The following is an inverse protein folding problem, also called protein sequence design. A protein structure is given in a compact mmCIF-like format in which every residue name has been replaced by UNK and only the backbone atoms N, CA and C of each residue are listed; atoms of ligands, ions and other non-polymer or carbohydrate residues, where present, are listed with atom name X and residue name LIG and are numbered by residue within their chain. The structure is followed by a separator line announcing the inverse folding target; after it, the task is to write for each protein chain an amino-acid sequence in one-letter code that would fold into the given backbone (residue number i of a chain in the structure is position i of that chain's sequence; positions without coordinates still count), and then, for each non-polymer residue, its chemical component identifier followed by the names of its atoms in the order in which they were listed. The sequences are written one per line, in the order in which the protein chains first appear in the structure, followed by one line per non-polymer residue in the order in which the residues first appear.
data_IF_771379233182
#
_entry.id   IF_771379233182
#
_cell.length_a   1.000
_cell.length_b   1.000
_cell.length_c   1.000
_cell.angle_alpha   90.00
_cell.angle_beta   90.00
_cell.angle_gamma   90.00
#
_symmetry.space_group_name_H-M   'P 1'
#
loop_
_entity.id
_entity.type
_entity.pdbx_description
1 polymer ?
2 non-polymer ?
#
# COMPACT_ATOMS: atom_id res chain seq x y z
N UNK A 29 23.93 22.75 13.59
CA UNK A 29 25.01 23.69 13.19
C UNK A 29 24.40 24.91 12.49
N UNK A 30 23.08 24.87 12.31
CA UNK A 30 22.32 25.93 11.66
C UNK A 30 21.61 26.80 12.69
N UNK A 31 20.68 26.19 13.42
CA UNK A 31 19.91 26.89 14.45
C UNK A 31 20.70 26.99 15.76
N UNK A 42 16.49 29.51 17.61
CA UNK A 42 16.16 29.72 16.20
C UNK A 42 17.38 29.59 15.27
N UNK A 43 17.19 29.98 14.00
CA UNK A 43 18.23 29.90 12.96
C UNK A 43 19.20 31.07 12.95
N UNK A 44 20.45 30.81 12.60
CA UNK A 44 21.42 31.89 12.52
C UNK A 44 21.07 32.72 11.30
N UNK A 45 21.55 33.97 11.24
CA UNK A 45 21.25 34.83 10.09
C UNK A 45 21.74 34.20 8.79
N UNK A 46 20.97 34.38 7.72
CA UNK A 46 21.36 33.83 6.44
C UNK A 46 21.04 32.36 6.24
N UNK A 47 20.71 31.64 7.31
CA UNK A 47 20.39 30.22 7.15
C UNK A 47 18.91 30.01 6.86
N UNK A 48 18.61 29.09 5.95
CA UNK A 48 17.23 28.82 5.54
C UNK A 48 16.52 27.71 6.33
N UNK A 49 17.28 26.78 6.90
CA UNK A 49 16.70 25.65 7.65
C UNK A 49 17.76 24.75 8.29
N UNK A 50 17.31 23.82 9.13
CA UNK A 50 18.20 22.87 9.80
C UNK A 50 17.70 21.49 9.43
N UNK A 51 18.58 20.63 8.88
CA UNK A 51 18.17 19.28 8.49
C UNK A 51 17.20 18.61 9.45
N UNK A 52 17.28 18.98 10.72
CA UNK A 52 16.39 18.40 11.73
C UNK A 52 14.92 18.52 11.32
N UNK A 53 14.53 19.72 10.88
CA UNK A 53 13.16 20.01 10.48
C UNK A 53 12.62 19.20 9.32
N UNK A 54 13.48 18.46 8.63
CA UNK A 54 13.00 17.68 7.51
C UNK A 54 14.12 17.28 6.57
N UNK A 55 13.87 16.28 5.71
CA UNK A 55 14.81 15.73 4.73
C UNK A 55 15.16 16.63 3.54
N UNK A 56 14.55 17.81 3.48
CA UNK A 56 14.82 18.73 2.38
C UNK A 56 15.70 19.91 2.74
N UNK A 57 16.65 19.70 3.64
CA UNK A 57 17.55 20.78 4.03
C UNK A 57 19.00 20.26 3.94
N UNK A 58 19.89 21.00 3.29
CA UNK A 58 21.26 20.53 3.16
C UNK A 58 21.96 20.60 4.50
N UNK A 59 23.07 19.89 4.60
CA UNK A 59 23.84 19.89 5.83
C UNK A 59 24.29 21.31 6.09
N UNK A 60 24.22 22.15 5.07
CA UNK A 60 24.62 23.53 5.21
C UNK A 60 23.45 24.52 5.35
N UNK A 61 22.30 24.01 5.78
CA UNK A 61 21.13 24.85 6.03
C UNK A 61 20.46 25.57 4.89
N UNK A 62 20.23 24.88 3.78
CA UNK A 62 19.58 25.53 2.65
C UNK A 62 18.58 24.55 2.07
N UNK A 63 17.45 25.04 1.58
CA UNK A 63 16.45 24.15 0.99
C UNK A 63 17.08 23.41 -0.20
N UNK A 64 16.73 22.14 -0.39
CA UNK A 64 17.27 21.38 -1.51
C UNK A 64 16.52 21.80 -2.77
N UNK A 65 17.04 21.44 -3.93
CA UNK A 65 16.40 21.83 -5.18
C UNK A 65 15.05 21.16 -5.40
N UNK A 66 14.22 21.81 -6.20
CA UNK A 66 12.91 21.30 -6.53
C UNK A 66 13.05 20.06 -7.39
N UNK A 67 14.10 19.28 -7.15
CA UNK A 67 14.30 18.06 -7.92
C UNK A 67 14.91 16.93 -7.09
N UNK A 68 15.12 17.17 -5.80
CA UNK A 68 15.69 16.15 -4.92
C UNK A 68 14.64 15.21 -4.33
N UNK A 69 14.95 13.92 -4.34
CA UNK A 69 14.08 12.88 -3.80
C UNK A 69 14.11 12.90 -2.28
N UNK A 70 12.95 12.77 -1.64
CA UNK A 70 12.90 12.76 -0.18
C UNK A 70 12.04 11.63 0.41
N UNK A 71 11.34 10.91 -0.46
CA UNK A 71 10.50 9.79 -0.04
C UNK A 71 10.62 8.70 -1.11
N UNK A 72 10.98 7.50 -0.69
CA UNK A 72 11.13 6.38 -1.62
C UNK A 72 9.80 6.09 -2.30
N UNK A 73 9.87 5.38 -3.41
CA UNK A 73 8.67 5.03 -4.15
C UNK A 73 7.81 4.11 -3.31
N UNK A 74 6.68 3.71 -3.86
CA UNK A 74 5.79 2.83 -3.12
C UNK A 74 4.76 2.17 -4.02
N UNK A 75 4.06 1.19 -3.45
CA UNK A 75 3.03 0.43 -4.16
C UNK A 75 1.90 1.32 -4.63
N UNK A 76 1.45 2.19 -3.74
CA UNK A 76 0.35 3.11 -4.03
C UNK A 76 0.78 4.58 -4.20
N UNK A 77 1.94 4.92 -3.65
CA UNK A 77 2.44 6.29 -3.75
C UNK A 77 3.69 6.42 -4.63
N UNK A 78 3.81 7.57 -5.29
CA UNK A 78 4.95 7.86 -6.12
C UNK A 78 6.00 8.39 -5.15
N UNK A 79 7.23 8.53 -5.63
CA UNK A 79 8.30 9.03 -4.79
C UNK A 79 8.08 10.50 -4.51
N UNK A 80 8.65 10.98 -3.41
CA UNK A 80 8.51 12.37 -3.06
C UNK A 80 9.70 13.22 -3.47
N UNK A 81 9.43 14.38 -4.05
CA UNK A 81 10.48 15.29 -4.46
C UNK A 81 10.38 16.51 -3.57
N UNK A 82 11.48 17.21 -3.35
CA UNK A 82 11.43 18.43 -2.55
C UNK A 82 10.97 19.56 -3.48
N UNK A 83 10.39 20.61 -2.91
CA UNK A 83 9.92 21.71 -3.74
C UNK A 83 10.87 22.90 -3.73
N UNK A 84 11.91 22.83 -2.91
CA UNK A 84 12.88 23.90 -2.84
C UNK A 84 12.43 25.13 -2.09
N UNK A 85 11.25 25.06 -1.49
CA UNK A 85 10.70 26.18 -0.73
C UNK A 85 10.58 25.90 0.76
N UNK A 86 10.57 24.61 1.12
CA UNK A 86 10.44 24.19 2.51
C UNK A 86 11.38 23.04 2.86
N UNK A 87 11.59 22.81 4.15
CA UNK A 87 12.44 21.71 4.63
C UNK A 87 11.63 20.44 4.92
N UNK A 88 10.33 20.48 4.61
CA UNK A 88 9.46 19.33 4.79
C UNK A 88 9.37 18.60 3.47
N UNK A 89 9.14 17.30 3.52
CA UNK A 89 9.03 16.53 2.31
C UNK A 89 7.55 16.49 1.95
N UNK A 90 7.18 17.10 0.81
CA UNK A 90 5.77 17.10 0.42
C UNK A 90 5.08 15.78 0.16
N UNK A 91 3.78 15.80 0.44
CA UNK A 91 2.82 14.70 0.30
C UNK A 91 3.20 13.41 -0.40
N UNK A 92 3.29 13.46 -1.72
CA UNK A 92 3.59 12.30 -2.58
C UNK A 92 2.31 11.99 -3.33
N UNK A 93 2.33 12.16 -4.64
CA UNK A 93 1.15 11.89 -5.43
C UNK A 93 0.79 10.41 -5.44
N UNK A 94 -0.51 10.10 -5.39
CA UNK A 94 -0.90 8.69 -5.40
C UNK A 94 -0.94 8.06 -6.80
N UNK A 95 -0.65 6.76 -6.88
CA UNK A 95 -0.67 6.03 -8.15
C UNK A 95 -2.14 5.74 -8.44
N UNK A 96 -2.46 5.35 -9.69
CA UNK A 96 -3.86 5.05 -10.04
C UNK A 96 -4.54 4.25 -8.93
N UNK A 97 -5.86 4.32 -8.86
CA UNK A 97 -6.57 3.61 -7.80
C UNK A 97 -6.52 2.09 -7.77
N UNK A 98 -7.17 1.38 -8.67
CA UNK A 98 -7.09 -0.06 -8.52
C UNK A 98 -5.77 -0.76 -8.83
N UNK A 99 -4.67 -0.10 -8.49
CA UNK A 99 -3.33 -0.62 -8.70
C UNK A 99 -3.06 -1.66 -7.60
N UNK A 100 -2.56 -2.83 -7.98
CA UNK A 100 -2.28 -3.89 -7.01
C UNK A 100 -1.27 -3.48 -5.95
N UNK A 101 -1.40 -4.04 -4.75
CA UNK A 101 -0.48 -3.76 -3.66
C UNK A 101 -0.52 -4.91 -2.69
N UNK A 102 0.51 -4.96 -1.85
CA UNK A 102 0.65 -6.00 -0.85
C UNK A 102 0.69 -7.35 -1.52
N UNK A 103 1.37 -7.42 -2.65
CA UNK A 103 1.51 -8.67 -3.40
C UNK A 103 0.19 -9.15 -3.95
N UNK A 104 -0.41 -8.34 -4.80
CA UNK A 104 -1.68 -8.68 -5.40
C UNK A 104 -2.72 -9.06 -4.36
N UNK A 105 -2.42 -8.83 -3.09
CA UNK A 105 -3.37 -9.16 -2.05
C UNK A 105 -4.45 -8.07 -1.94
N UNK A 106 -4.07 -6.82 -2.15
CA UNK A 106 -5.03 -5.72 -2.04
C UNK A 106 -4.92 -4.70 -3.14
N UNK A 107 -5.75 -3.66 -3.05
CA UNK A 107 -5.72 -2.58 -4.03
C UNK A 107 -5.44 -1.22 -3.37
N UNK A 108 -5.10 -0.25 -4.21
CA UNK A 108 -4.77 1.11 -3.77
C UNK A 108 -5.97 2.06 -3.75
N UNK A 109 -6.27 2.64 -2.59
CA UNK A 109 -7.38 3.59 -2.50
C UNK A 109 -6.87 4.90 -1.91
N UNK A 110 -6.79 5.94 -2.73
CA UNK A 110 -6.32 7.24 -2.26
C UNK A 110 -4.97 7.10 -1.56
N UNK A 111 -3.97 6.66 -2.31
CA UNK A 111 -2.63 6.50 -1.76
C UNK A 111 -2.49 5.64 -0.52
N UNK A 112 -3.28 4.58 -0.43
CA UNK A 112 -3.19 3.69 0.71
C UNK A 112 -3.54 2.29 0.25
N UNK A 113 -2.78 1.30 0.71
CA UNK A 113 -3.04 -0.07 0.34
C UNK A 113 -4.18 -0.52 1.23
N UNK A 114 -5.37 -0.56 0.66
CA UNK A 114 -6.54 -0.94 1.41
C UNK A 114 -7.37 -1.99 0.69
N UNK A 115 -8.59 -2.15 1.16
CA UNK A 115 -9.50 -3.10 0.57
C UNK A 115 -8.97 -4.50 0.33
N UNK A 116 -9.48 -5.10 -0.73
CA UNK A 116 -9.09 -6.44 -1.08
C UNK A 116 -8.99 -6.49 -2.59
N UNK A 117 -8.15 -7.40 -3.08
CA UNK A 117 -7.96 -7.53 -4.51
C UNK A 117 -9.31 -7.80 -5.19
N UNK A 118 -10.21 -8.44 -4.46
CA UNK A 118 -11.54 -8.75 -4.98
C UNK A 118 -12.28 -7.49 -5.44
N UNK A 119 -12.02 -6.36 -4.79
CA UNK A 119 -12.70 -5.11 -5.11
C UNK A 119 -12.31 -4.55 -6.46
N UNK A 120 -11.21 -5.04 -7.01
CA UNK A 120 -10.79 -4.55 -8.31
C UNK A 120 -11.77 -5.05 -9.37
N UNK A 121 -12.29 -6.26 -9.18
CA UNK A 121 -13.20 -6.84 -10.16
C UNK A 121 -14.69 -6.86 -9.80
N UNK A 122 -15.12 -5.95 -8.92
CA UNK A 122 -16.52 -5.91 -8.55
C UNK A 122 -16.97 -6.96 -7.53
N UNK A 123 -16.03 -7.79 -7.07
CA UNK A 123 -16.34 -8.84 -6.11
C UNK A 123 -16.00 -8.39 -4.70
N UNK A 124 -16.24 -9.28 -3.73
CA UNK A 124 -15.96 -9.01 -2.33
C UNK A 124 -15.19 -10.17 -1.70
N UNK A 125 -14.24 -9.87 -0.83
CA UNK A 125 -13.48 -10.93 -0.21
C UNK A 125 -14.38 -11.71 0.71
N UNK A 126 -14.18 -13.02 0.77
CA UNK A 126 -14.96 -13.90 1.65
C UNK A 126 -14.02 -14.99 2.11
N UNK A 127 -14.39 -15.68 3.18
CA UNK A 127 -13.57 -16.75 3.71
C UNK A 127 -13.79 -17.98 2.86
N UNK A 128 -12.71 -18.71 2.58
CA UNK A 128 -12.79 -19.93 1.78
C UNK A 128 -13.46 -21.07 2.55
N UNK A 137 -6.05 -23.41 7.15
CA UNK A 137 -6.05 -24.22 5.93
C UNK A 137 -6.21 -23.33 4.69
N UNK A 138 -7.37 -23.39 4.04
CA UNK A 138 -7.60 -22.54 2.87
C UNK A 138 -8.02 -21.18 3.42
N UNK A 139 -7.90 -21.05 4.74
CA UNK A 139 -8.25 -19.83 5.45
C UNK A 139 -7.34 -18.65 5.14
N UNK A 140 -6.17 -18.92 4.58
CA UNK A 140 -5.25 -17.84 4.24
C UNK A 140 -5.11 -17.78 2.74
N UNK A 141 -6.17 -18.17 2.06
CA UNK A 141 -6.21 -18.11 0.61
C UNK A 141 -7.19 -17.00 0.35
N UNK A 142 -7.01 -16.27 -0.74
CA UNK A 142 -7.96 -15.21 -1.01
C UNK A 142 -9.17 -15.76 -1.75
N UNK A 143 -10.35 -15.68 -1.14
CA UNK A 143 -11.57 -16.12 -1.79
C UNK A 143 -12.48 -14.92 -2.04
N UNK A 144 -13.12 -14.89 -3.21
CA UNK A 144 -14.03 -13.79 -3.54
C UNK A 144 -15.43 -14.30 -3.86
N UNK A 145 -16.40 -13.39 -3.87
CA UNK A 145 -17.78 -13.75 -4.20
C UNK A 145 -18.49 -12.52 -4.74
N UNK A 146 -19.57 -12.76 -5.51
CA UNK A 146 -20.38 -11.67 -6.03
C UNK A 146 -21.06 -11.16 -4.76
N UNK A 147 -21.46 -9.90 -4.73
CA UNK A 147 -22.08 -9.37 -3.52
C UNK A 147 -23.42 -10.04 -3.18
N UNK A 148 -23.70 -10.13 -1.88
CA UNK A 148 -24.93 -10.74 -1.36
C UNK A 148 -25.09 -12.22 -1.69
N UNK A 149 -24.13 -12.79 -2.43
CA UNK A 149 -24.20 -14.19 -2.85
C UNK A 149 -23.06 -15.09 -2.35
N UNK A 150 -23.04 -15.38 -1.05
CA UNK A 150 -22.02 -16.23 -0.44
C UNK A 150 -21.93 -17.61 -1.08
N UNK A 151 -22.89 -17.92 -1.92
CA UNK A 151 -22.91 -19.21 -2.61
C UNK A 151 -21.80 -19.25 -3.64
N UNK A 152 -21.44 -18.07 -4.11
CA UNK A 152 -20.43 -17.91 -5.14
C UNK A 152 -18.98 -17.79 -4.63
N UNK A 153 -18.79 -17.78 -3.31
CA UNK A 153 -17.46 -17.66 -2.70
C UNK A 153 -16.51 -18.76 -3.12
N UNK A 154 -15.53 -18.40 -3.95
CA UNK A 154 -14.53 -19.34 -4.45
C UNK A 154 -13.15 -18.71 -4.48
N UNK A 155 -12.11 -19.54 -4.38
CA UNK A 155 -10.73 -19.06 -4.42
C UNK A 155 -10.44 -18.36 -5.74
N UNK A 156 -9.39 -17.55 -5.75
CA UNK A 156 -9.01 -16.79 -6.94
C UNK A 156 -8.53 -17.67 -8.06
N UNK A 157 -7.96 -18.82 -7.71
CA UNK A 157 -7.47 -19.72 -8.72
C UNK A 157 -8.45 -20.80 -9.11
N UNK A 158 -9.74 -20.48 -9.11
CA UNK A 158 -10.76 -21.46 -9.47
C UNK A 158 -11.12 -21.27 -10.94
N UNK A 159 -11.91 -22.19 -11.49
CA UNK A 159 -12.33 -22.08 -12.88
C UNK A 159 -13.07 -20.76 -13.05
N UNK A 160 -14.04 -20.47 -12.18
CA UNK A 160 -14.71 -19.18 -12.29
C UNK A 160 -13.61 -18.22 -11.84
N UNK A 161 -13.79 -16.91 -12.00
CA UNK A 161 -12.75 -15.96 -11.58
C UNK A 161 -11.51 -16.02 -12.49
N UNK A 162 -11.37 -17.09 -13.27
CA UNK A 162 -10.23 -17.22 -14.16
C UNK A 162 -10.12 -16.00 -15.07
N UNK A 163 -11.25 -15.55 -15.59
CA UNK A 163 -11.26 -14.40 -16.46
C UNK A 163 -10.64 -13.23 -15.72
N UNK A 164 -10.51 -13.38 -14.41
CA UNK A 164 -9.94 -12.31 -13.61
C UNK A 164 -8.54 -12.60 -13.07
N UNK A 165 -8.34 -13.81 -12.55
CA UNK A 165 -7.05 -14.16 -11.97
C UNK A 165 -6.26 -15.16 -12.77
N UNK A 166 -6.79 -15.54 -13.92
CA UNK A 166 -6.10 -16.48 -14.77
C UNK A 166 -5.68 -17.66 -13.91
N UNK A 167 -6.64 -18.23 -13.20
CA UNK A 167 -6.35 -19.38 -12.35
C UNK A 167 -5.15 -19.33 -11.41
N UNK A 168 -4.92 -18.19 -10.76
CA UNK A 168 -3.81 -18.07 -9.83
C UNK A 168 -4.32 -18.09 -8.39
N UNK A 169 -3.82 -18.99 -7.57
CA UNK A 169 -4.29 -19.06 -6.19
C UNK A 169 -3.56 -18.13 -5.23
N UNK A 170 -3.98 -16.87 -5.21
CA UNK A 170 -3.38 -15.87 -4.34
C UNK A 170 -3.56 -16.20 -2.87
N UNK A 171 -2.47 -16.12 -2.12
CA UNK A 171 -2.52 -16.42 -0.70
C UNK A 171 -2.40 -15.13 0.12
N UNK A 172 -3.11 -15.04 1.24
CA UNK A 172 -3.02 -13.85 2.07
C UNK A 172 -1.64 -13.69 2.65
N UNK A 173 -1.16 -12.46 2.73
CA UNK A 173 0.18 -12.21 3.27
C UNK A 173 0.23 -12.47 4.77
N UNK A 174 1.36 -13.00 5.26
CA UNK A 174 1.39 -13.23 6.70
C UNK A 174 1.11 -11.91 7.42
N UNK A 175 0.27 -11.96 8.44
CA UNK A 175 -0.05 -10.75 9.17
C UNK A 175 -1.46 -10.29 8.89
N UNK A 176 -1.99 -10.73 7.75
CA UNK A 176 -3.34 -10.40 7.32
C UNK A 176 -4.41 -10.95 8.25
N UNK A 177 -5.63 -10.40 8.14
CA UNK A 177 -6.72 -10.89 8.98
C UNK A 177 -7.17 -12.18 8.30
N UNK A 178 -7.86 -13.06 9.02
CA UNK A 178 -8.39 -14.30 8.43
C UNK A 178 -9.55 -14.82 9.26
N UNK A 179 -10.41 -15.59 8.60
CA UNK A 179 -11.55 -16.17 9.27
C UNK A 179 -12.40 -15.13 10.00
N UNK A 180 -12.95 -14.20 9.22
CA UNK A 180 -13.81 -13.15 9.73
C UNK A 180 -13.19 -12.41 10.88
N UNK A 181 -11.94 -12.01 10.72
CA UNK A 181 -11.22 -11.29 11.77
C UNK A 181 -11.13 -12.02 13.11
N UNK A 182 -10.95 -13.33 13.04
CA UNK A 182 -10.83 -14.15 14.22
C UNK A 182 -9.37 -14.47 14.49
N UNK A 183 -8.54 -14.37 13.46
CA UNK A 183 -7.12 -14.64 13.61
C UNK A 183 -6.32 -13.98 12.52
N UNK A 184 -5.02 -14.24 12.49
CA UNK A 184 -4.15 -13.67 11.47
C UNK A 184 -3.35 -14.81 10.85
N UNK A 185 -2.75 -14.55 9.70
CA UNK A 185 -1.99 -15.56 9.00
C UNK A 185 -0.51 -15.61 9.36
N UNK A 186 -0.04 -16.82 9.65
CA UNK A 186 1.35 -17.13 10.00
C UNK A 186 2.25 -17.05 8.80
N UNK A 187 3.49 -17.40 9.05
CA UNK A 187 4.47 -17.45 8.01
C UNK A 187 4.24 -18.85 7.48
N UNK A 188 3.46 -19.61 8.24
CA UNK A 188 3.14 -20.96 7.87
C UNK A 188 1.86 -21.02 7.08
N UNK A 189 1.28 -19.85 6.81
CA UNK A 189 0.03 -19.75 6.07
C UNK A 189 -1.13 -20.35 6.88
N UNK A 190 -1.01 -20.34 8.20
CA UNK A 190 -2.05 -20.86 9.08
C UNK A 190 -2.76 -19.65 9.73
N UNK A 191 -4.04 -19.80 10.10
CA UNK A 191 -4.78 -18.70 10.71
C UNK A 191 -4.67 -18.72 12.24
N UNK A 192 -4.56 -17.54 12.85
CA UNK A 192 -4.43 -17.39 14.30
C UNK A 192 -3.13 -18.02 14.78
X LIG B 1 23.33 17.57 1.89
X LIG B 1 24.40 18.57 2.12
X LIG B 1 22.54 17.46 3.13
X LIG B 1 22.46 18.00 0.77
X LIG B 1 23.93 16.27 1.57
X LIG C 1 7.18 10.55 5.68
X LIG C 1 8.08 11.72 5.58
X LIG C 1 7.54 9.55 4.67
X LIG C 1 7.32 9.96 7.03
X LIG C 1 5.79 10.97 5.46
#
# INVERSE_FOLDING_TARGET
SGQPICGNGMVEQGEECDCGYSDQCKDECCYDANQPEGKKCKLKPGKQCSPSQGPCCTAHCAFKSKTEKCRDDSDCAKEGICNGITALCPASDPKPNFTDCNRHTQVCINGQCAGSICEKHGLEECTCASSDGKDDKELCHVCCMKKMEPSTCASTGSVQWNKYFLGRTITLQPGSPCNDFRGYCDVFMRCR
SO4 S O1 O2 O3 O4
SO4 S O1 O2 O3 O4
#
